data_IF_007941857074
#
_entry.id   IF_007941857074
#
_cell.length_a   1.000
_cell.length_b   1.000
_cell.length_c   1.000
_cell.angle_alpha   90.00
_cell.angle_beta   90.00
_cell.angle_gamma   90.00
#
_symmetry.space_group_name_H-M   'P 1'
#
loop_
_entity.id
_entity.type
_entity.pdbx_description
1 polymer ?
#
# COMPACT_ATOMS: atom_id res chain seq x y z
N UNK A 1 3.53 -10.14 -11.45
CA UNK A 1 4.38 -8.98 -10.56
C UNK A 1 5.18 -8.01 -11.31
N UNK A 2 6.14 -9.05 -12.10
CA UNK A 2 7.29 -8.45 -12.97
C UNK A 2 7.04 -7.43 -14.21
N UNK A 3 5.69 -7.87 -15.06
CA UNK A 3 5.07 -6.98 -15.89
C UNK A 3 4.62 -6.09 -15.32
N UNK A 4 4.18 -5.48 -14.52
CA UNK A 4 3.17 -4.59 -13.82
C UNK A 4 4.60 -3.78 -13.52
N UNK A 5 4.98 -4.07 -13.00
CA UNK A 5 6.68 -3.12 -12.37
C UNK A 5 7.35 -2.42 -13.76
N UNK A 6 7.59 -3.65 -14.54
CA UNK A 6 8.28 -3.23 -16.22
C UNK A 6 7.23 -2.22 -17.04
N UNK A 7 5.69 -2.43 -16.37
CA UNK A 7 4.87 -1.57 -17.09
C UNK A 7 4.66 -0.32 -16.29
N UNK A 8 5.09 0.19 -15.20
CA UNK A 8 5.07 1.38 -14.64
C UNK A 8 3.66 1.48 -13.80
N UNK A 9 2.72 -0.10 -13.39
CA UNK A 9 1.38 0.57 -13.15
C UNK A 9 1.44 0.22 -11.61
N UNK A 10 2.55 -0.47 -11.53
CA UNK A 10 3.07 -0.16 -9.95
C UNK A 10 4.29 0.05 -9.62
N UNK A 11 4.60 0.48 -8.84
CA UNK A 11 5.93 0.92 -7.94
C UNK A 11 6.41 0.44 -6.67
N UNK A 12 7.36 -0.47 -7.37
CA UNK A 12 7.72 -1.50 -5.63
C UNK A 12 9.26 -1.16 -5.57
N UNK A 13 10.09 -2.03 -4.62
CA UNK A 13 11.33 -1.77 -4.44
C UNK A 13 11.41 -3.18 -4.24
N UNK A 14 13.01 -3.76 -4.88
CA UNK A 14 13.65 -5.03 -4.73
C UNK A 14 14.61 -5.06 -3.13
N UNK A 15 13.96 -5.91 -2.58
CA UNK A 15 14.63 -6.06 -1.09
C UNK A 15 14.84 -7.35 -0.54
N UNK A 16 15.87 -7.59 -1.01
CA UNK A 16 16.06 -9.27 -0.49
C UNK A 16 15.84 -10.21 -2.13
N UNK A 17 15.55 -9.63 -2.97
CA UNK A 17 14.92 -10.57 -4.13
C UNK A 17 13.59 -10.81 -4.33
N UNK A 18 12.78 -10.01 -3.64
CA UNK A 18 11.09 -9.67 -3.52
C UNK A 18 11.09 -8.45 -3.94
N UNK A 19 9.82 -8.37 -4.65
CA UNK A 19 9.36 -6.88 -4.63
C UNK A 19 8.59 -6.57 -3.65
N UNK A 20 8.93 -5.56 -3.03
CA UNK A 20 7.92 -4.58 -2.00
C UNK A 20 6.82 -3.86 -2.31
N UNK A 21 5.33 -3.62 -2.35
CA UNK A 21 4.68 -2.30 -2.59
C UNK A 21 4.53 -2.08 -1.57
N UNK A 22 4.24 -0.33 -2.14
CA UNK A 22 3.90 0.73 -0.97
C UNK A 22 2.41 0.48 -0.68
N UNK A 23 2.08 0.51 0.66
CA UNK A 23 0.74 0.06 0.82
C UNK A 23 -0.08 1.48 0.04
N UNK A 24 0.04 2.94 -0.03
CA UNK A 24 -0.34 3.64 -1.05
C UNK A 24 -0.47 3.45 -2.43
N UNK A 25 0.68 2.24 -2.96
CA UNK A 25 0.45 2.23 -4.71
C UNK A 25 -0.71 1.10 -4.84
N UNK A 26 -1.07 0.19 -3.79
CA UNK A 26 -2.00 -0.72 -3.81
C UNK A 26 -3.23 0.21 -3.38
N UNK A 27 -3.79 1.30 -2.74
CA UNK A 27 -4.94 2.01 -2.75
C UNK A 27 -4.36 2.82 -4.05
N UNK A 28 -4.09 3.65 -4.74
CA UNK A 28 -4.10 3.84 -6.17
C UNK A 28 -4.34 2.89 -6.87
N UNK A 29 -3.81 1.10 -7.16
CA UNK A 29 -4.76 0.35 -7.73
C UNK A 29 -6.49 -0.03 -7.55
N UNK A 30 -6.44 0.19 -6.69
CA UNK A 30 -7.90 -0.12 -6.42
C UNK A 30 -8.72 1.20 -6.51
N UNK A 31 -8.16 2.26 -6.47
CA UNK A 31 -9.05 3.00 -7.11
C UNK A 31 -8.61 4.69 -6.91
N UNK A 32 -7.89 5.35 -7.90
CA UNK A 32 -7.16 6.64 -8.10
C UNK A 32 -8.47 8.05 -7.53
N UNK A 33 -9.56 7.95 -7.50
CA UNK A 33 -10.47 8.78 -6.76
C UNK A 33 -10.66 8.54 -5.30
N UNK A 34 -10.78 7.47 -5.00
CA UNK A 34 -10.70 6.99 -3.48
C UNK A 34 -9.62 7.61 -2.58
N UNK A 35 -8.63 7.97 -3.54
CA UNK A 35 -6.83 8.65 -2.49
C UNK A 35 -7.57 9.24 -1.77
N UNK A 36 -8.56 10.39 -2.13
CA UNK A 36 -8.66 11.38 -0.75
C UNK A 36 -9.29 11.23 0.22
N UNK A 37 -10.27 10.18 -0.10
CA UNK A 37 -11.64 9.67 1.01
C UNK A 37 -10.99 8.78 2.38
N UNK A 38 -10.31 7.39 1.25
CA UNK A 38 -9.70 6.47 1.84
C UNK A 38 -8.47 6.89 2.70
N UNK A 39 -7.45 7.59 1.72
CA UNK A 39 -6.41 7.93 2.51
C UNK A 39 -6.70 8.30 3.99
N UNK A 40 -7.95 8.90 4.58
CA UNK A 40 -8.38 9.27 6.32
C UNK A 40 -9.03 7.65 6.51
N UNK A 41 -9.68 6.86 5.77
CA UNK A 41 -9.94 5.90 6.24
C UNK A 41 -9.05 4.73 6.69
N UNK A 42 -8.41 4.27 5.69
CA UNK A 42 -6.91 3.49 5.59
C UNK A 42 -6.00 3.78 6.60
N UNK A 43 -5.65 5.45 6.87
CA UNK A 43 -4.76 5.52 8.05
C UNK A 43 -5.49 5.57 9.13
N UNK A 44 -7.04 5.79 9.75
CA UNK A 44 -7.51 5.23 10.52
C UNK A 44 -7.73 3.56 11.30
N UNK A 45 -7.70 2.60 9.90
CA UNK A 45 -7.58 1.62 9.89
C UNK A 45 -6.34 1.05 10.53
N UNK A 46 -5.38 1.37 9.95
CA UNK A 46 -3.84 1.45 9.90
C UNK A 46 -3.77 1.58 11.08
N UNK A 47 -4.04 2.76 11.52
CA UNK A 47 -4.11 2.86 13.43
C UNK A 47 -4.42 2.05 14.47
N UNK A 48 -5.68 1.48 14.27
CA UNK A 48 -6.75 0.52 15.00
C UNK A 48 -5.71 -0.78 14.64
N UNK A 49 -5.21 -1.27 13.49
CA UNK A 49 -4.23 -2.13 13.99
C UNK A 49 -3.25 -2.49 14.52
N UNK A 50 -2.49 -1.37 13.98
CA UNK A 50 -0.97 -1.45 14.71
C UNK A 50 -1.41 -0.98 16.50
N UNK A 51 -2.48 -0.15 16.95
CA UNK A 51 -2.52 -0.05 18.07
C UNK A 51 -3.40 -1.49 18.93
N UNK A 52 -3.97 -2.19 17.61
CA UNK A 52 -3.98 -3.92 18.63
C UNK A 52 -2.95 -5.00 18.55
N UNK A 53 -2.28 -4.84 17.54
CA UNK A 53 -0.78 -5.72 17.58
C UNK A 53 0.02 -4.87 18.33
N UNK A 54 0.10 -3.72 18.67
CA UNK A 54 1.21 -2.90 19.93
C UNK A 54 0.61 -3.30 21.18
N UNK A 55 0.20 -4.34 21.78
CA UNK A 55 0.39 -4.75 23.53
C UNK A 55 1.21 -4.25 24.07
N UNK A 56 2.79 -4.12 23.92
CA UNK A 56 4.09 -3.85 24.18
C UNK A 56 4.72 -2.54 23.28
#
# INVERSE_FOLDING_TARGET
MKRLLKKGLIRANKVGGQYRILGKEILYLVSPSIEKQAVKSYLKLKKKVVDTINPW
#
